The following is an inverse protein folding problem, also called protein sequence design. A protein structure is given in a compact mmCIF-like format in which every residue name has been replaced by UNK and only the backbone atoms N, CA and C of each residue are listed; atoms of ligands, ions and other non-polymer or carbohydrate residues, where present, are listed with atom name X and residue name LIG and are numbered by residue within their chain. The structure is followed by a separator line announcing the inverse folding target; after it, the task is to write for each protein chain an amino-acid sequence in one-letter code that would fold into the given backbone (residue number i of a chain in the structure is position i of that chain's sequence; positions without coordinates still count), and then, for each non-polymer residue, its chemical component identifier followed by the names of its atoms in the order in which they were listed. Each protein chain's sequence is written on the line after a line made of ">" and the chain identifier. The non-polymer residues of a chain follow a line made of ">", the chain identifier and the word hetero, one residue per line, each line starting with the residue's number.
data_IF_522627060293
#
_entry.id   IF_522627060293
#
_cell.length_a   1.000
_cell.length_b   1.000
_cell.length_c   1.000
_cell.angle_alpha   90.00
_cell.angle_beta   90.00
_cell.angle_gamma   90.00
#
_symmetry.space_group_name_H-M   'P 1'
#
loop_
_entity.id
_entity.type
_entity.pdbx_description
1 polymer ?
#
# COMPACT_ATOMS: atom_id res chain seq x y z
N UNK A 1 19.13 -8.97 -24.85
CA UNK A 1 19.30 -9.30 -26.18
C UNK A 1 17.71 -10.39 -27.27
N UNK A 2 17.89 -8.88 -27.99
CA UNK A 2 16.42 -8.70 -28.85
C UNK A 2 17.00 -9.53 -30.18
N UNK A 3 16.11 -10.56 -29.89
CA UNK A 3 16.30 -11.85 -31.34
C UNK A 3 17.17 -11.88 -32.08
N UNK A 4 18.11 -12.27 -31.66
CA UNK A 4 18.98 -12.75 -33.09
C UNK A 4 19.49 -11.81 -33.99
N UNK A 5 19.00 -10.97 -34.07
CA UNK A 5 19.48 -9.64 -35.14
C UNK A 5 20.49 -8.62 -35.11
N UNK A 6 21.59 -9.26 -36.28
CA UNK A 6 22.43 -8.28 -35.85
C UNK A 6 22.33 -6.70 -36.34
N UNK A 7 21.29 -6.49 -36.19
CA UNK A 7 20.35 -4.83 -36.54
C UNK A 7 21.01 -3.48 -35.63
N UNK A 8 21.44 -2.81 -35.37
CA UNK A 8 21.74 -1.83 -34.50
C UNK A 8 21.31 -0.74 -34.84
N UNK A 9 20.16 -0.74 -33.61
CA UNK A 9 19.37 1.09 -33.96
C UNK A 9 19.73 1.96 -33.23
N UNK A 10 19.89 2.66 -34.15
CA UNK A 10 19.89 4.38 -33.40
C UNK A 10 18.89 4.96 -32.55
N UNK A 11 18.77 5.29 -31.61
CA UNK A 11 18.16 6.13 -30.84
C UNK A 11 18.60 7.16 -30.44
N UNK A 12 17.77 8.75 -30.83
CA UNK A 12 18.10 9.72 -30.40
C UNK A 12 18.80 10.19 -28.87
N UNK A 13 19.32 10.98 -28.45
CA UNK A 13 19.80 11.34 -27.18
C UNK A 13 18.58 11.35 -26.24
N UNK A 14 17.89 12.74 -27.03
CA UNK A 14 16.44 13.11 -26.64
C UNK A 14 15.33 12.29 -26.03
N UNK A 15 15.80 10.81 -26.88
CA UNK A 15 14.55 9.36 -26.73
C UNK A 15 14.51 8.90 -25.15
N UNK A 16 16.38 8.83 -24.95
CA UNK A 16 16.51 8.05 -23.92
C UNK A 16 17.16 8.93 -22.64
N UNK A 17 16.84 10.36 -22.84
CA UNK A 17 17.57 10.97 -22.00
C UNK A 17 17.05 11.23 -20.57
N UNK A 18 15.68 11.10 -20.65
CA UNK A 18 14.85 11.31 -19.32
C UNK A 18 15.49 9.64 -18.81
N UNK A 19 15.41 8.64 -19.51
CA UNK A 19 15.88 7.36 -18.49
C UNK A 19 17.69 7.16 -18.17
N UNK A 20 18.28 7.75 -18.78
CA UNK A 20 20.19 8.17 -18.45
C UNK A 20 20.35 9.20 -17.28
N UNK A 21 18.96 10.36 -17.12
CA UNK A 21 18.85 11.12 -16.08
C UNK A 21 18.74 10.81 -14.74
N UNK A 22 17.67 10.18 -15.10
CA UNK A 22 16.54 9.65 -13.49
C UNK A 22 17.40 9.10 -12.39
N UNK A 23 18.38 8.69 -12.73
CA UNK A 23 19.34 7.75 -11.94
C UNK A 23 18.40 6.37 -11.53
N UNK A 24 18.66 5.80 -10.66
CA UNK A 24 18.12 4.62 -10.21
C UNK A 24 16.81 4.83 -9.17
N UNK A 25 16.80 5.74 -8.42
CA UNK A 25 15.62 5.82 -7.78
C UNK A 25 14.67 6.35 -8.65
N UNK A 26 14.79 7.24 -9.70
CA UNK A 26 13.93 7.82 -10.68
C UNK A 26 13.24 6.44 -11.65
N UNK A 27 13.73 4.93 -11.72
CA UNK A 27 13.29 4.34 -12.14
C UNK A 27 12.47 3.41 -11.80
N UNK A 28 12.92 3.20 -9.83
CA UNK A 28 12.13 2.11 -9.20
C UNK A 28 10.46 2.21 -8.79
N UNK A 29 10.52 1.41 -8.34
CA UNK A 29 8.50 1.30 -8.20
C UNK A 29 9.06 2.40 -6.69
N UNK A 30 7.72 3.59 -6.23
CA UNK A 30 7.47 4.28 -5.57
C UNK A 30 6.35 4.22 -4.60
N UNK A 31 5.35 3.44 -5.24
CA UNK A 31 4.36 2.87 -4.74
C UNK A 31 4.45 2.02 -3.65
N UNK A 32 3.95 2.48 -2.29
CA UNK A 32 4.00 1.21 -1.20
C UNK A 32 3.40 0.22 -1.22
N UNK A 33 2.04 0.37 -1.57
CA UNK A 33 1.27 -1.04 -1.27
C UNK A 33 0.21 -0.97 -3.30
N UNK A 34 0.43 -1.97 -3.81
CA UNK A 34 0.34 -2.22 -5.30
C UNK A 34 -1.07 -3.42 -5.15
N UNK A 35 -1.39 -3.84 -4.06
CA UNK A 35 -2.59 -5.19 -3.93
C UNK A 35 -3.95 -4.41 -3.95
N UNK A 36 -4.70 -4.80 -4.67
CA UNK A 36 -6.32 -4.12 -4.55
C UNK A 36 -6.37 -3.93 -2.97
N UNK A 37 -7.45 -3.24 -3.07
CA UNK A 37 -8.16 -3.06 -1.67
C UNK A 37 -9.28 -4.27 -1.25
N UNK A 38 -9.55 -4.53 -2.69
CA UNK A 38 -10.48 -5.74 -2.36
C UNK A 38 -9.78 -7.36 -1.94
N UNK A 39 -8.70 -7.11 -2.15
CA UNK A 39 -7.89 -8.32 -1.53
C UNK A 39 -7.55 -8.43 -0.42
N UNK A 40 -7.74 -7.39 0.26
CA UNK A 40 -7.48 -7.44 1.73
C UNK A 40 -8.49 -7.65 3.08
N UNK A 41 -7.67 -8.70 3.48
CA UNK A 41 -8.64 -9.35 4.23
C UNK A 41 -8.52 -8.21 5.52
N UNK A 42 -7.50 -8.01 6.15
CA UNK A 42 -7.26 -7.18 7.58
C UNK A 42 -6.17 -6.03 7.44
N UNK A 43 -6.11 -5.21 8.23
CA UNK A 43 -5.03 -3.94 8.24
C UNK A 43 -5.27 -4.08 9.75
N UNK A 44 -3.93 -4.18 10.66
CA UNK A 44 -3.43 -3.95 11.85
C UNK A 44 -2.79 -2.56 11.60
N UNK A 45 -3.17 -1.81 12.45
CA UNK A 45 -2.25 -0.40 12.61
C UNK A 45 -2.01 -0.22 13.97
N UNK A 46 -0.60 -0.07 14.15
CA UNK A 46 0.25 -0.13 15.32
C UNK A 46 0.68 1.49 15.59
N UNK A 47 0.29 2.48 16.36
CA UNK A 47 0.64 4.15 16.50
C UNK A 47 0.67 4.08 17.96
N UNK A 48 2.51 3.89 18.65
CA UNK A 48 2.74 4.18 19.83
C UNK A 48 2.26 2.77 20.61
N UNK A 49 1.57 2.89 21.53
CA UNK A 49 0.95 2.20 22.42
C UNK A 49 -0.78 1.84 21.77
N UNK A 50 -1.14 1.92 21.10
CA UNK A 50 -2.88 2.01 20.30
C UNK A 50 -2.12 0.93 19.55
N UNK A 51 -3.24 0.25 19.46
CA UNK A 51 -3.62 -1.15 18.52
C UNK A 51 -4.89 -1.20 17.40
N UNK A 52 -5.12 -0.83 16.35
CA UNK A 52 -6.10 -1.06 15.72
C UNK A 52 -6.35 -1.60 14.98
N UNK A 53 -7.43 -2.88 14.94
CA UNK A 53 -7.64 -3.70 13.68
C UNK A 53 -8.82 -3.78 13.03
N UNK A 54 -8.76 -3.37 11.71
CA UNK A 54 -10.34 -3.70 10.62
C UNK A 54 -10.15 -4.92 10.16
N UNK A 55 -10.73 -5.91 10.50
CA UNK A 55 -11.36 -6.56 9.76
C UNK A 55 -12.08 -6.48 8.39
N UNK A 56 -11.86 -6.95 7.19
CA UNK A 56 -12.59 -7.19 6.05
C UNK A 56 -13.47 -8.50 5.95
N UNK A 57 -14.43 -8.97 6.01
CA UNK A 57 -15.12 -9.79 5.44
C UNK A 57 -15.82 -10.03 4.26
N UNK A 58 -15.74 -10.81 3.33
CA UNK A 58 -16.56 -10.76 2.37
C UNK A 58 -17.66 -11.69 1.84
N UNK A 59 -18.59 -11.62 1.34
CA UNK A 59 -19.98 -12.29 0.95
C UNK A 59 -19.73 -12.31 -0.50
N UNK A 60 -19.70 -13.61 -1.08
CA UNK A 60 -20.18 -14.48 -2.48
C UNK A 60 -21.72 -13.26 -3.12
N UNK A 61 -22.04 -12.42 -3.50
CA UNK A 61 -22.92 -12.32 -4.31
C UNK A 61 -23.98 -12.90 -5.03
N UNK A 62 -25.21 -13.77 -4.53
CA UNK A 62 -25.37 -15.14 -5.40
C UNK A 62 -26.42 -14.22 -6.38
N UNK A 63 -25.54 -14.31 -7.73
CA UNK A 63 -26.60 -14.08 -8.57
C UNK A 63 -27.87 -15.09 -9.15
N UNK A 64 -29.05 -14.28 -8.94
CA UNK A 64 -30.37 -15.05 -9.58
C UNK A 64 -30.07 -15.28 -11.30
N UNK A 65 -28.94 -14.96 -11.92
CA UNK A 65 -29.13 -15.16 -13.09
C UNK A 65 -27.76 -15.95 -13.88
N UNK A 66 -28.61 -17.13 -14.24
CA UNK A 66 -27.65 -17.79 -15.67
C UNK A 66 -25.93 -18.01 -15.73
N UNK A 67 -25.38 -19.15 -15.55
CA UNK A 67 -24.56 -19.63 -16.64
C UNK A 67 -24.05 -18.67 -17.27
N UNK A 68 -22.98 -17.44 -17.97
CA UNK A 68 -22.06 -17.69 -18.75
C UNK A 68 -20.89 -18.02 -17.86
N UNK A 69 -20.04 -19.18 -18.76
CA UNK A 69 -19.06 -19.44 -18.11
C UNK A 69 -18.34 -17.88 -18.18
N UNK A 70 -17.51 -17.81 -17.04
CA UNK A 70 -16.41 -16.80 -17.01
C UNK A 70 -16.25 -15.61 -16.43
N UNK A 71 -17.78 -15.55 -15.69
CA UNK A 71 -18.22 -14.49 -14.54
C UNK A 71 -17.17 -14.67 -13.43
N UNK A 72 -16.44 -13.44 -13.22
CA UNK A 72 -15.24 -13.23 -11.98
C UNK A 72 -16.49 -13.41 -10.94
N UNK A 73 -16.12 -13.74 -9.76
CA UNK A 73 -17.28 -13.46 -8.55
C UNK A 73 -17.68 -12.10 -7.98
N UNK A 74 -18.61 -11.97 -7.87
CA UNK A 74 -19.13 -10.42 -7.46
C UNK A 74 -19.16 -10.16 -5.93
N UNK A 75 -18.37 -9.34 -5.00
CA UNK A 75 -18.39 -9.09 -3.53
C UNK A 75 -19.10 -8.54 -2.90
N UNK A 76 -19.79 -8.79 -1.84
CA UNK A 76 -20.72 -7.88 -0.97
C UNK A 76 -18.93 -7.56 0.19
N UNK A 77 -18.91 -6.64 0.76
CA UNK A 77 -17.89 -6.29 1.97
C UNK A 77 -18.32 -5.88 3.39
N UNK A 78 -17.14 -6.75 4.39
CA UNK A 78 -18.10 -5.47 5.16
C UNK A 78 -17.02 -5.34 6.31
N UNK A 79 -16.27 -4.25 7.03
CA UNK A 79 -15.28 -4.19 7.79
C UNK A 79 -15.74 -4.04 9.61
N UNK A 80 -15.19 -4.53 9.93
CA UNK A 80 -15.77 -4.03 12.10
C UNK A 80 -14.09 -3.74 12.12
N UNK A 81 -14.06 -2.87 13.19
CA UNK A 81 -13.31 -2.40 14.14
C UNK A 81 -12.81 -3.27 15.52
N UNK A 82 -11.91 -2.69 15.86
CA UNK A 82 -11.63 -3.44 17.53
C UNK A 82 -12.60 -4.36 18.45
N UNK A 83 -13.65 -3.20 18.10
CA UNK A 83 -15.04 -3.22 19.14
C UNK A 83 -16.16 -3.98 18.75
N UNK A 84 -15.89 -4.94 17.01
CA UNK A 84 -16.97 -5.44 16.48
C UNK A 84 -17.85 -4.36 16.15
N UNK A 85 -17.61 -2.83 16.01
CA UNK A 85 -18.19 -1.77 15.22
C UNK A 85 -18.20 -1.93 14.20
N UNK A 86 -19.25 -2.23 13.23
CA UNK A 86 -19.36 -1.94 11.81
C UNK A 86 -18.74 -0.66 11.35
N UNK A 87 -17.66 -1.21 10.70
CA UNK A 87 -17.58 0.41 9.34
C UNK A 87 -18.05 0.30 7.91
N UNK A 88 -17.66 1.34 7.66
CA UNK A 88 -18.54 2.23 5.61
C UNK A 88 -17.48 1.14 5.57
N UNK A 89 -17.49 0.17 4.84
CA UNK A 89 -16.30 -0.25 3.69
C UNK A 89 -15.80 0.83 2.60
N UNK A 90 -17.03 1.11 1.44
CA UNK A 90 -16.78 1.94 0.50
C UNK A 90 -15.91 3.77 0.70
N UNK A 91 -16.63 4.20 1.71
CA UNK A 91 -16.21 5.78 2.24
C UNK A 91 -15.48 5.43 3.63
N UNK A 92 -15.12 4.52 4.35
CA UNK A 92 -14.34 4.54 5.52
C UNK A 92 -12.77 3.84 4.85
N UNK A 93 -13.12 2.17 4.69
CA UNK A 93 -11.82 1.64 4.61
C UNK A 93 -11.43 1.67 3.02
N UNK A 94 -12.02 1.91 2.35
CA UNK A 94 -11.48 2.24 0.99
C UNK A 94 -10.90 3.39 0.82
N UNK A 95 -11.45 4.65 1.68
CA UNK A 95 -10.88 5.92 1.52
C UNK A 95 -9.42 6.03 2.38
N UNK A 96 -9.55 5.11 3.74
CA UNK A 96 -7.99 4.69 4.17
C UNK A 96 -6.88 3.90 3.22
N UNK A 97 -7.04 2.51 2.75
CA UNK A 97 -6.51 1.90 2.21
C UNK A 97 -5.55 3.35 0.91
N UNK A 98 -6.97 3.65 -0.43
CA UNK A 98 -6.08 4.71 -0.89
C UNK A 98 -5.61 5.58 -0.26
N UNK A 99 -5.21 6.14 0.58
CA UNK A 99 -4.54 7.13 1.16
C UNK A 99 -3.62 6.54 1.42
N UNK A 100 -2.96 5.48 1.94
CA UNK A 100 -1.69 4.33 1.77
C UNK A 100 -0.88 3.91 1.04
N UNK A 101 -2.09 3.59 -0.17
CA UNK A 101 -1.69 3.19 -1.33
C UNK A 101 -0.71 4.47 -2.47
N UNK A 102 -1.61 5.74 -2.17
CA UNK A 102 -1.32 6.85 -2.91
C UNK A 102 0.05 7.56 -2.19
N UNK A 103 0.93 6.49 -1.24
CA UNK A 103 1.78 7.41 -0.32
C UNK A 103 2.91 6.85 -1.55
N UNK A 104 3.75 8.48 -2.11
CA UNK A 104 5.19 8.09 -3.12
C UNK A 104 5.86 8.48 -2.14
N UNK A 105 6.88 7.34 -1.91
CA UNK A 105 8.65 7.50 -1.91
C UNK A 105 9.03 9.16 -2.89
N UNK A 106 9.47 10.00 -2.15
CA UNK A 106 10.16 11.21 -2.38
C UNK A 106 11.57 11.26 -2.25
N UNK A 107 12.16 10.71 -1.10
CA UNK A 107 13.61 10.09 -1.60
C UNK A 107 14.22 9.30 -1.02
N UNK A 108 15.17 8.69 -1.58
CA UNK A 108 15.58 7.34 -1.47
C UNK A 108 16.52 7.41 0.35
N UNK A 109 16.54 5.97 0.66
CA UNK A 109 17.15 5.79 1.66
C UNK A 109 17.69 4.21 2.07
N UNK A 110 19.18 4.31 2.46
CA UNK A 110 20.04 3.27 2.68
C UNK A 110 20.45 2.41 3.40
N UNK A 111 19.38 3.25 4.88
CA UNK A 111 20.09 2.71 5.84
C UNK A 111 18.43 2.23 6.59
N UNK A 112 18.51 1.40 7.14
CA UNK A 112 17.12 1.18 8.31
C UNK A 112 17.44 1.71 9.27
N UNK A 113 16.52 2.61 10.02
CA UNK A 113 16.80 3.91 10.93
C UNK A 113 16.71 2.72 12.62
N UNK A 114 17.50 3.35 13.56
CA UNK A 114 17.14 2.33 14.94
C UNK A 114 16.03 2.80 15.64
N UNK A 115 15.60 1.96 16.25
CA UNK A 115 14.51 2.29 17.60
C UNK A 115 13.03 1.71 16.87
N UNK A 116 12.12 1.99 17.27
CA UNK A 116 10.81 1.61 17.30
C UNK A 116 10.30 2.59 15.81
N UNK A 117 9.38 2.21 15.11
CA UNK A 117 8.48 2.99 13.88
C UNK A 117 7.10 3.34 14.89
N UNK A 118 7.38 4.66 14.30
CA UNK A 118 6.09 5.57 14.97
C UNK A 118 5.06 5.05 14.24
N UNK A 119 4.90 4.34 13.03
CA UNK A 119 3.97 3.46 12.79
C UNK A 119 3.70 2.36 12.23
N UNK A 120 3.22 1.38 12.56
CA UNK A 120 3.28 -0.01 12.12
C UNK A 120 2.39 0.03 10.91
N UNK A 121 1.90 -0.32 9.43
CA UNK A 121 0.67 -1.14 9.10
C UNK A 121 1.06 -2.36 8.43
N UNK A 122 0.05 -3.38 9.19
CA UNK A 122 0.80 -5.12 9.05
C UNK A 122 -1.17 -5.44 7.99
N UNK A 123 -0.64 -5.70 6.73
CA UNK A 123 -1.93 -6.47 5.87
C UNK A 123 -2.16 -7.69 5.94
N UNK A 124 -2.64 -8.59 6.12
CA UNK A 124 -3.49 -9.61 5.39
C UNK A 124 -4.27 -9.90 4.23
N UNK A 125 -4.27 -11.11 3.66
CA UNK A 125 -4.98 -11.08 1.98
C UNK A 125 -5.95 -12.45 2.11
N UNK A 126 -7.09 -12.20 1.41
CA UNK A 126 -7.96 -13.28 1.12
C UNK A 126 -7.63 -14.15 0.93
N UNK A 127 -6.93 -14.16 -1.02
CA UNK A 127 -6.53 -15.46 -1.42
C UNK A 127 -4.81 -15.96 -1.25
N UNK A 128 -4.28 -15.01 -0.53
CA UNK A 128 -3.00 -15.36 -0.45
C UNK A 128 -2.58 -15.24 1.08
N UNK A 129 -1.40 -16.08 1.65
CA UNK A 129 -0.88 -16.41 2.70
C UNK A 129 0.49 -15.11 2.84
N UNK A 130 0.60 -14.37 1.85
CA UNK A 130 1.56 -13.18 1.87
C UNK A 130 1.07 -12.08 2.95
N UNK A 131 1.62 -11.70 3.72
CA UNK A 131 1.50 -10.23 4.68
C UNK A 131 2.80 -9.70 4.09
N UNK A 132 2.19 -8.38 3.92
CA UNK A 132 2.88 -7.00 3.79
C UNK A 132 2.99 -6.06 5.20
N UNK A 133 4.25 -5.94 5.85
CA UNK A 133 4.56 -4.89 6.39
C UNK A 133 5.04 -3.67 6.55
N UNK A 134 4.25 -2.77 6.81
CA UNK A 134 4.93 -1.51 6.07
C UNK A 134 5.33 -0.63 8.04
N UNK A 135 6.41 -0.14 8.19
CA UNK A 135 7.08 0.19 9.26
C UNK A 135 7.54 1.71 8.58
N UNK A 136 6.94 2.54 9.72
CA UNK A 136 7.13 4.37 9.22
C UNK A 136 8.23 4.68 10.31
N UNK A 137 9.56 4.92 10.16
CA UNK A 137 10.81 5.36 11.20
C UNK A 137 10.45 7.24 11.07
N UNK A 138 10.43 7.93 12.42
CA UNK A 138 10.82 9.09 11.81
C UNK A 138 12.43 9.48 12.23
N UNK A 139 12.59 9.95 11.44
CA UNK A 139 14.07 10.53 11.09
C UNK A 139 14.24 12.14 11.70
N UNK A 140 13.46 13.00 12.24
CA UNK A 140 13.47 13.91 12.68
C UNK A 140 14.01 15.27 11.63
N UNK A 141 14.08 14.81 10.70
CA UNK A 141 14.15 15.89 9.48
C UNK A 141 12.79 16.13 8.62
N UNK A 142 11.33 15.99 9.44
CA UNK A 142 10.16 16.25 8.97
C UNK A 142 9.70 14.79 8.07
N UNK A 143 10.52 14.24 7.99
CA UNK A 143 10.84 12.97 6.83
C UNK A 143 10.25 11.63 7.95
N UNK A 144 9.92 10.16 7.15
CA UNK A 144 9.92 8.91 7.63
C UNK A 144 10.47 8.07 6.78
N UNK A 145 11.34 7.64 7.10
CA UNK A 145 11.87 6.13 6.52
C UNK A 145 11.21 5.20 6.41
N UNK A 146 10.61 4.93 5.27
CA UNK A 146 9.40 3.62 4.97
C UNK A 146 10.53 2.38 4.81
N UNK A 147 10.11 1.23 5.48
CA UNK A 147 10.48 -0.12 5.42
C UNK A 147 9.14 -0.98 5.26
N UNK A 148 9.82 -1.56 4.01
CA UNK A 148 8.79 -2.60 3.56
C UNK A 148 9.09 -4.22 3.67
N UNK A 149 8.29 -4.90 4.03
CA UNK A 149 8.75 -6.33 4.89
C UNK A 149 10.57 -6.64 5.17
N UNK A 150 10.60 -5.17 6.07
CA UNK A 150 12.09 -5.27 6.32
C UNK A 150 13.02 -4.78 5.60
N UNK A 151 12.85 -4.22 4.56
CA UNK A 151 13.98 -3.72 3.48
C UNK A 151 12.91 -2.09 3.44
N UNK A 152 14.70 -1.65 3.42
CA UNK A 152 14.53 -0.18 3.09
C UNK A 152 13.40 0.02 1.71
N UNK A 153 12.48 1.29 1.78
CA UNK A 153 12.10 1.29 0.72
C UNK A 153 12.50 2.65 0.13
N UNK A 154 12.99 3.82 1.18
CA UNK A 154 12.56 5.47 1.25
C UNK A 154 12.19 5.90 1.91
N UNK A 155 11.66 7.56 1.93
CA UNK A 155 11.39 8.37 2.59
C UNK A 155 10.21 9.22 2.17
N UNK A 156 9.05 9.08 2.96
CA UNK A 156 7.92 10.13 3.09
C UNK A 156 7.76 10.73 4.04
N UNK A 157 6.91 12.15 3.45
CA UNK A 157 6.86 13.06 4.14
C UNK A 157 5.93 13.07 5.71
N UNK A 158 6.01 13.77 6.62
CA UNK A 158 5.39 13.51 7.76
C UNK A 158 4.21 13.92 7.97
N UNK A 159 3.68 15.05 6.56
CA UNK A 159 2.06 14.87 6.09
C UNK A 159 0.88 13.78 5.84
N UNK A 160 2.30 13.45 5.43
CA UNK A 160 1.39 11.58 4.59
C UNK A 160 1.17 11.00 5.71
N UNK A 161 2.28 10.63 6.92
CA UNK A 161 1.81 9.66 8.00
C UNK A 161 1.02 10.90 8.73
N UNK A 162 0.69 11.77 8.78
CA UNK A 162 -0.15 13.02 9.88
C UNK A 162 -1.95 12.05 9.44
N UNK A 163 -1.61 12.02 7.58
CA UNK A 163 -3.11 11.81 6.85
C UNK A 163 -3.40 10.53 7.35
N UNK A 164 -2.55 9.34 6.87
CA UNK A 164 -2.77 7.69 7.30
C UNK A 164 -2.96 7.74 9.15
N UNK A 165 -3.02 8.13 9.56
CA UNK A 165 -2.88 8.46 11.33
C UNK A 165 -4.37 9.13 11.23
N UNK A 166 -4.93 10.10 10.42
CA UNK A 166 -5.89 10.91 10.57
C UNK A 166 -7.21 10.21 10.10
N UNK A 167 -6.94 9.31 9.03
CA UNK A 167 -7.85 8.35 7.90
C UNK A 167 -8.42 7.37 9.19
N UNK A 168 -6.91 6.66 9.93
CA UNK A 168 -7.40 5.69 10.42
C UNK A 168 -8.22 5.72 11.96
N UNK A 169 -8.17 7.25 12.81
CA UNK A 169 -9.42 7.37 13.26
C UNK A 169 -10.65 8.03 12.92
N UNK A 170 -10.70 8.54 11.72
CA UNK A 170 -12.15 8.23 11.22
C UNK A 170 -12.62 7.05 10.49
N UNK A 171 -11.93 6.24 10.12
CA UNK A 171 -12.96 5.10 9.96
C UNK A 171 -13.07 4.24 11.26
N UNK A 172 -12.47 4.57 12.35
CA UNK A 172 -12.85 3.96 14.15
C UNK A 172 -14.02 4.68 14.92
N UNK A 173 -13.87 6.20 14.30
CA UNK A 173 -14.66 6.67 14.88
C UNK A 173 -16.10 7.49 14.27
N UNK A 174 -16.57 6.92 13.34
CA UNK A 174 -17.53 7.27 12.54
C UNK A 174 -18.61 6.27 12.81
#
# INVERSE_FOLDING_TARGET
>A
MLDGSNVVYGVSQDSVSAWADSGLFGLREKIILTELTSDVKSVTVTSGSTVDVLNVTRKEKTSSKSSSSGSTPEYTYTVTGNNGKKLNYDSGFTSFYNKVSATEILEDASEKPSGSPALTLEYTYFDSSNKDKVEFYDTGDRRYTVVLNGNVFGKVTVDDINTIKSETSSVEGG
#
